data_IF_408027176734
#
_entry.id   IF_408027176734
#
_cell.length_a   1.000
_cell.length_b   1.000
_cell.length_c   1.000
_cell.angle_alpha   90.00
_cell.angle_beta   90.00
_cell.angle_gamma   90.00
#
_symmetry.space_group_name_H-M   'P 1'
#
loop_
_entity.id
_entity.type
_entity.pdbx_description
1 polymer ?
#
# COMPACT_ATOMS: atom_id res chain seq x y z
N UNK A 1 -13.57 7.01 24.54
CA UNK A 1 -14.09 7.91 23.37
C UNK A 1 -14.53 9.03 23.35
N UNK A 2 -13.88 9.44 22.50
CA UNK A 2 -13.96 11.57 22.86
C UNK A 2 -14.97 12.03 21.73
N UNK A 3 -15.07 13.15 22.30
CA UNK A 3 -16.54 13.92 20.83
C UNK A 3 -15.49 13.95 19.79
N UNK A 4 -15.94 13.64 18.73
CA UNK A 4 -15.07 14.54 17.30
C UNK A 4 -15.28 16.27 17.50
N UNK A 5 -16.50 16.58 18.18
CA UNK A 5 -16.86 17.86 18.11
C UNK A 5 -16.61 19.00 18.91
N UNK A 6 -16.54 18.39 20.75
CA UNK A 6 -15.83 19.32 21.21
C UNK A 6 -14.86 18.68 22.48
N UNK A 7 -14.18 17.65 21.56
CA UNK A 7 -13.07 16.76 22.55
C UNK A 7 -13.99 16.26 23.86
N UNK A 8 -15.11 16.28 24.09
CA UNK A 8 -15.46 16.19 25.69
C UNK A 8 -15.75 14.50 25.95
N UNK A 9 -16.05 14.56 27.31
CA UNK A 9 -15.61 12.66 27.46
C UNK A 9 -17.05 12.08 27.85
N UNK A 10 -18.26 13.00 28.26
CA UNK A 10 -19.28 12.60 28.59
C UNK A 10 -20.41 12.12 27.67
N UNK A 11 -20.38 10.72 27.90
CA UNK A 11 -21.53 10.52 26.68
C UNK A 11 -22.85 9.41 27.25
N UNK A 12 -24.21 9.97 26.76
CA UNK A 12 -25.40 8.64 27.16
C UNK A 12 -25.48 7.71 25.81
N UNK A 13 -26.26 6.84 25.97
CA UNK A 13 -26.68 5.95 24.46
C UNK A 13 -27.88 6.84 24.31
N UNK A 14 -27.59 7.46 22.66
CA UNK A 14 -28.66 7.41 22.17
C UNK A 14 -29.48 6.53 20.72
N UNK A 15 -29.86 5.20 21.09
CA UNK A 15 -30.47 4.32 20.16
C UNK A 15 -28.88 4.00 19.36
N UNK A 16 -29.52 3.44 17.66
CA UNK A 16 -29.23 2.88 17.01
C UNK A 16 -29.11 3.24 15.54
N UNK A 17 -27.99 3.18 15.18
CA UNK A 17 -27.88 3.59 13.75
C UNK A 17 -28.68 2.80 12.25
N UNK A 18 -28.80 2.96 11.13
CA UNK A 18 -29.16 2.36 10.16
C UNK A 18 -28.41 1.02 10.10
N UNK A 19 -27.23 0.72 10.44
CA UNK A 19 -26.59 -0.28 10.31
C UNK A 19 -26.40 -1.00 11.57
N UNK A 20 -27.39 -0.69 12.67
CA UNK A 20 -27.59 -1.43 13.97
C UNK A 20 -26.55 -0.79 15.10
N UNK A 21 -25.72 -0.39 14.71
CA UNK A 21 -24.27 0.01 15.55
C UNK A 21 -24.98 1.44 16.75
N UNK A 22 -24.23 0.96 18.47
CA UNK A 22 -24.88 1.97 18.84
C UNK A 22 -24.47 3.23 19.03
N UNK A 23 -25.38 4.27 18.97
CA UNK A 23 -25.26 5.69 18.65
C UNK A 23 -24.99 5.99 20.30
N UNK A 24 -24.07 7.01 20.79
CA UNK A 24 -23.87 7.85 21.87
C UNK A 24 -24.28 9.44 20.92
N UNK A 25 -24.48 9.94 22.11
CA UNK A 25 -25.00 11.45 22.09
C UNK A 25 -23.74 12.00 23.40
N UNK A 26 -23.11 12.87 22.38
CA UNK A 26 -22.33 14.08 23.69
C UNK A 26 -23.24 14.64 25.01
N UNK A 27 -22.53 14.50 25.83
CA UNK A 27 -23.40 15.59 26.66
C UNK A 27 -22.69 16.88 26.83
N UNK A 28 -21.88 17.28 26.08
CA UNK A 28 -21.38 18.95 26.56
C UNK A 28 -21.78 19.44 24.79
N UNK A 29 -21.90 18.48 23.37
CA UNK A 29 -21.95 19.74 22.83
C UNK A 29 -23.63 18.75 21.81
N UNK A 30 -24.20 17.91 22.19
CA UNK A 30 -25.46 17.10 22.04
C UNK A 30 -25.07 15.95 20.64
N UNK A 31 -23.93 16.32 19.76
CA UNK A 31 -23.51 15.65 19.04
C UNK A 31 -23.59 14.09 18.71
N UNK A 32 -24.68 13.13 17.71
CA UNK A 32 -24.55 11.78 18.19
C UNK A 32 -23.20 11.39 17.19
N UNK A 33 -22.61 10.13 17.69
CA UNK A 33 -21.31 9.49 17.27
C UNK A 33 -21.94 7.46 17.57
N UNK A 34 -20.67 6.96 16.85
CA UNK A 34 -20.65 5.35 16.86
C UNK A 34 -19.45 5.85 17.45
N UNK A 35 -18.86 4.56 17.99
CA UNK A 35 -17.19 4.31 18.69
C UNK A 35 -16.26 4.69 16.98
N UNK A 36 -17.47 3.88 15.92
CA UNK A 36 -16.53 3.71 14.83
C UNK A 36 -16.19 5.23 13.96
N UNK A 37 -17.31 6.62 14.30
CA UNK A 37 -16.92 7.75 13.85
C UNK A 37 -15.63 8.37 13.59
N UNK A 38 -14.71 7.97 14.94
CA UNK A 38 -13.41 8.25 14.42
C UNK A 38 -12.66 7.55 13.73
N UNK A 39 -12.82 6.32 13.51
CA UNK A 39 -11.93 5.47 12.80
C UNK A 39 -11.65 5.71 11.32
N UNK A 40 -10.78 5.22 10.57
CA UNK A 40 -10.43 5.30 9.34
C UNK A 40 -11.71 4.73 8.35
N UNK A 41 -12.41 3.52 8.80
CA UNK A 41 -13.59 3.21 8.51
C UNK A 41 -14.83 3.73 8.73
N UNK A 42 -14.89 4.79 9.11
CA UNK A 42 -16.28 5.65 9.20
C UNK A 42 -16.94 5.40 7.38
N UNK A 43 -18.13 5.14 7.78
CA UNK A 43 -18.86 5.62 6.75
C UNK A 43 -18.93 4.04 6.02
N UNK A 44 -18.27 3.48 6.27
CA UNK A 44 -18.45 1.68 5.49
C UNK A 44 -19.57 0.85 6.32
N UNK A 45 -20.03 0.21 5.56
CA UNK A 45 -21.24 -0.69 5.79
C UNK A 45 -20.95 -2.01 7.09
N UNK A 46 -19.91 -2.68 6.02
CA UNK A 46 -19.22 -3.93 7.03
C UNK A 46 -18.08 -3.05 7.85
N UNK A 47 -18.21 -4.32 8.69
CA UNK A 47 -16.47 -4.30 9.61
C UNK A 47 -15.54 -4.19 9.17
N UNK A 48 -14.79 -3.59 9.91
CA UNK A 48 -13.03 -3.14 9.45
C UNK A 48 -12.28 -4.15 9.26
N UNK A 49 -12.40 -5.62 9.88
CA UNK A 49 -11.84 -6.25 9.81
C UNK A 49 -11.96 -7.56 8.59
N UNK A 50 -13.17 -7.51 7.75
CA UNK A 50 -13.63 -8.06 6.80
C UNK A 50 -13.31 -7.27 6.10
N UNK A 51 -13.45 -5.58 5.66
CA UNK A 51 -12.68 -4.88 4.39
C UNK A 51 -11.62 -4.89 4.29
N UNK A 52 -10.70 -5.01 5.75
CA UNK A 52 -8.94 -5.55 5.65
C UNK A 52 -8.67 -7.08 4.85
N UNK A 53 -10.06 -7.51 5.54
CA UNK A 53 -9.46 -8.93 4.91
C UNK A 53 -9.48 -9.10 3.41
N UNK A 54 -10.63 -8.79 2.98
CA UNK A 54 -10.76 -8.47 1.68
C UNK A 54 -9.47 -7.10 0.45
N UNK A 55 -9.21 -6.19 1.35
CA UNK A 55 -8.05 -6.02 0.31
C UNK A 55 -6.83 -6.21 0.66
N UNK A 56 -6.50 -6.97 2.08
CA UNK A 56 -5.32 -7.66 1.99
C UNK A 56 -5.42 -9.25 1.28
N UNK A 57 -6.33 -9.75 0.62
CA UNK A 57 -6.29 -10.71 -0.35
C UNK A 57 -6.33 -10.41 -1.66
N UNK A 58 -6.66 -9.43 -1.89
CA UNK A 58 -6.52 -8.78 -3.57
C UNK A 58 -5.11 -8.39 -3.70
N UNK A 59 -4.44 -7.41 -2.95
CA UNK A 59 -3.33 -7.43 -2.61
C UNK A 59 -2.08 -8.48 -2.82
N UNK A 60 -2.63 -9.31 -1.67
CA UNK A 60 -1.44 -10.23 -1.75
C UNK A 60 -1.73 -11.57 -2.53
N UNK A 61 -2.84 -12.38 -2.98
CA UNK A 61 -3.05 -13.18 -3.66
C UNK A 61 -3.43 -12.57 -5.35
N UNK A 62 -3.55 -13.84 -6.23
CA UNK A 62 -3.72 -13.19 -7.44
C UNK A 62 -4.88 -13.56 -8.09
N UNK A 63 -6.03 -13.06 -7.24
CA UNK A 63 -7.65 -13.49 -7.04
C UNK A 63 -7.97 -12.05 -7.60
N UNK A 64 -8.92 -12.16 -8.35
CA UNK A 64 -9.45 -11.19 -9.12
C UNK A 64 -10.74 -10.67 -8.02
N UNK A 65 -11.77 -10.00 -8.47
CA UNK A 65 -12.54 -9.55 -7.51
C UNK A 65 -13.69 -10.37 -7.23
N UNK A 66 -14.31 -10.88 -8.39
CA UNK A 66 -15.31 -11.97 -7.72
C UNK A 66 -14.72 -13.32 -7.02
N UNK A 67 -13.47 -13.57 -7.68
CA UNK A 67 -13.56 -14.92 -6.11
C UNK A 67 -13.06 -14.51 -5.03
N UNK A 68 -12.84 -12.81 -4.83
CA UNK A 68 -12.73 -12.27 -3.45
C UNK A 68 -14.47 -12.36 -2.78
N UNK A 69 -14.94 -11.77 -3.59
CA UNK A 69 -16.56 -11.76 -3.38
C UNK A 69 -17.68 -13.10 -3.16
N UNK A 70 -16.94 -14.05 -3.65
CA UNK A 70 -17.19 -15.60 -3.63
C UNK A 70 -16.76 -16.11 -1.98
N UNK A 71 -15.55 -15.86 -1.68
CA UNK A 71 -14.91 -16.15 -0.56
C UNK A 71 -15.62 -15.62 0.80
N UNK A 72 -15.77 -14.44 0.79
CA UNK A 72 -16.52 -13.21 1.40
C UNK A 72 -18.28 -13.89 1.57
N UNK A 73 -18.70 -14.28 0.66
CA UNK A 73 -20.19 -14.99 0.71
C UNK A 73 -20.17 -15.96 1.54
N UNK A 74 -19.14 -16.93 1.07
CA UNK A 74 -19.05 -18.04 2.55
C UNK A 74 -18.77 -17.67 3.54
N UNK A 75 -18.48 -16.52 4.22
CA UNK A 75 -18.38 -15.92 5.52
C UNK A 75 -19.53 -15.38 5.78
N UNK A 76 -20.70 -15.34 5.07
CA UNK A 76 -22.11 -14.58 5.14
C UNK A 76 -21.94 -13.29 4.99
N UNK A 77 -20.78 -13.11 4.15
CA UNK A 77 -20.74 -11.33 3.83
C UNK A 77 -21.02 -11.02 2.24
N UNK A 78 -22.26 -10.65 2.33
CA UNK A 78 -22.77 -10.57 0.32
C UNK A 78 -22.12 -8.94 -0.19
N UNK A 79 -21.55 -9.29 -0.69
CA UNK A 79 -20.88 -7.68 -1.23
C UNK A 79 -21.03 -7.73 -3.07
N UNK A 80 -20.77 -6.66 -3.41
CA UNK A 80 -20.46 -6.85 -4.90
C UNK A 80 -18.81 -6.25 -5.49
N UNK A 81 -18.55 -6.83 -6.39
CA UNK A 81 -17.58 -6.38 -6.72
C UNK A 81 -16.61 -5.44 -6.75
N UNK A 82 -17.54 -4.41 -7.22
CA UNK A 82 -17.20 -2.70 -6.58
C UNK A 82 -16.79 -2.14 -5.60
N UNK A 83 -17.84 -3.20 -4.88
CA UNK A 83 -18.05 -2.41 -3.22
C UNK A 83 -16.26 -2.96 -2.45
N UNK A 84 -15.53 -4.16 -3.47
CA UNK A 84 -14.64 -4.79 -2.78
C UNK A 84 -13.41 -3.72 -3.80
N UNK A 85 -13.64 -3.52 -5.09
CA UNK A 85 -13.10 -2.61 -5.81
C UNK A 85 -12.69 -1.33 -5.24
N UNK A 86 -13.72 -0.72 -4.41
CA UNK A 86 -13.56 0.69 -3.78
C UNK A 86 -12.60 0.62 -2.59
N UNK A 87 -13.05 -0.30 -1.50
CA UNK A 87 -11.92 -0.42 -0.28
C UNK A 87 -10.76 -0.53 -0.99
N UNK A 88 -10.74 -1.67 -1.97
CA UNK A 88 -8.63 -1.67 -2.49
C UNK A 88 -8.35 -0.31 -2.80
N UNK A 89 -9.15 0.56 -3.59
CA UNK A 89 -8.68 1.69 -3.91
C UNK A 89 -8.63 3.04 -2.66
N UNK A 90 -9.37 3.11 -1.82
CA UNK A 90 -9.44 3.88 -0.93
C UNK A 90 -8.77 3.59 0.49
N UNK A 91 -9.22 2.48 0.53
CA UNK A 91 -8.55 1.67 2.24
C UNK A 91 -6.79 1.20 2.01
N UNK A 92 -6.52 0.80 0.87
CA UNK A 92 -4.77 0.81 0.45
C UNK A 92 -3.97 2.13 0.81
N UNK A 93 -4.50 2.90 0.51
CA UNK A 93 -3.29 3.85 0.77
C UNK A 93 -3.63 4.56 1.93
N UNK A 94 -4.43 4.18 3.05
CA UNK A 94 -4.61 4.79 4.27
C UNK A 94 -3.79 3.76 5.40
N UNK A 95 -3.85 2.46 4.57
CA UNK A 95 -2.70 1.31 5.46
C UNK A 95 -1.25 1.63 4.91
N UNK A 96 -0.72 2.00 4.06
CA UNK A 96 0.51 2.85 3.72
C UNK A 96 0.82 4.15 4.45
N UNK A 97 0.26 4.76 4.76
CA UNK A 97 -0.01 6.29 5.65
C UNK A 97 0.28 5.80 7.17
N UNK A 98 -0.59 4.81 7.67
CA UNK A 98 -0.37 4.01 9.08
C UNK A 98 0.51 3.31 9.13
N UNK A 99 0.93 2.61 8.42
CA UNK A 99 2.35 1.88 8.28
C UNK A 99 3.80 2.69 8.12
N UNK A 100 3.75 3.92 7.74
CA UNK A 100 5.13 4.86 7.23
C UNK A 100 5.88 5.15 8.92
N UNK A 101 5.61 5.51 9.95
CA UNK A 101 6.51 5.59 10.83
C UNK A 101 6.75 3.91 11.38
N UNK A 102 6.09 3.45 10.95
CA UNK A 102 7.05 1.82 11.02
C UNK A 102 7.83 1.14 10.26
N UNK A 103 7.79 1.92 9.15
CA UNK A 103 8.81 1.23 7.97
C UNK A 103 10.23 1.42 8.61
N UNK A 104 11.04 0.57 8.46
CA UNK A 104 12.36 0.16 8.56
C UNK A 104 12.99 1.54 7.58
N UNK A 105 13.91 2.04 7.70
CA UNK A 105 14.93 2.80 7.17
C UNK A 105 15.23 2.49 5.85
N UNK A 106 15.32 2.98 4.71
CA UNK A 106 15.52 2.47 3.29
C UNK A 106 16.93 2.40 3.25
N UNK A 107 17.79 1.29 2.63
CA UNK A 107 19.17 1.52 2.69
C UNK A 107 19.39 2.94 1.33
N UNK A 108 20.63 2.89 1.03
CA UNK A 108 21.25 4.03 0.59
C UNK A 108 21.57 3.98 -0.99
N UNK A 109 21.93 2.24 -1.18
CA UNK A 109 22.28 1.86 -2.04
C UNK A 109 20.84 1.08 -3.25
N UNK A 110 20.58 2.07 -4.33
CA UNK A 110 19.27 1.62 -5.31
C UNK A 110 19.52 0.58 -6.20
N UNK A 111 19.02 -0.19 -6.83
CA UNK A 111 18.29 -0.81 -7.73
C UNK A 111 17.52 -0.41 -8.07
N UNK A 112 17.74 0.23 -9.58
CA UNK A 112 16.03 1.16 -10.06
C UNK A 112 15.74 0.23 -11.83
N UNK A 113 14.72 -0.26 -12.15
CA UNK A 113 14.46 -0.35 -13.54
C UNK A 113 12.80 -0.07 -13.68
N UNK A 114 12.48 -0.33 -14.36
CA UNK A 114 11.34 -0.04 -14.98
C UNK A 114 10.54 -1.60 -15.73
N UNK A 115 9.36 -1.68 -15.73
CA UNK A 115 8.73 -2.62 -16.70
C UNK A 115 7.41 -2.35 -16.98
N UNK A 116 6.45 -2.93 -17.84
CA UNK A 116 5.25 -2.55 -18.64
C UNK A 116 4.33 -3.18 -18.02
N UNK A 117 3.22 -2.21 -17.46
CA UNK A 117 1.66 -3.06 -17.04
C UNK A 117 0.65 -2.60 -18.19
N UNK A 118 -0.26 -3.27 -18.17
CA UNK A 118 -1.58 -2.85 -19.09
C UNK A 118 -2.41 -1.97 -18.27
N UNK A 119 -2.48 -0.44 -19.76
CA UNK A 119 -3.95 -0.24 -19.05
C UNK A 119 -4.31 0.26 -20.53
N UNK A 120 -5.44 0.32 -20.30
CA UNK A 120 -6.91 0.29 -21.21
C UNK A 120 -6.21 -0.27 -22.51
N UNK A 121 -5.82 -1.18 -22.24
CA UNK A 121 -5.42 -2.04 -23.82
C UNK A 121 -3.87 -1.66 -24.26
N UNK A 122 -3.56 -0.43 -23.99
CA UNK A 122 -1.84 0.15 -24.16
C UNK A 122 -0.51 -0.42 -22.60
N UNK A 123 0.47 -0.34 -23.08
CA UNK A 123 1.67 -0.45 -22.22
C UNK A 123 1.86 0.64 -22.22
N UNK A 124 1.80 0.87 -20.31
CA UNK A 124 2.47 2.14 -19.23
C UNK A 124 3.92 1.27 -18.61
N UNK A 125 4.49 2.27 -18.59
CA UNK A 125 6.10 2.04 -17.88
C UNK A 125 5.53 1.89 -16.34
N UNK A 126 6.42 0.87 -15.55
CA UNK A 126 6.35 1.08 -14.07
C UNK A 126 7.83 0.98 -13.55
N UNK A 127 8.33 2.43 -13.25
CA UNK A 127 9.54 2.32 -12.26
C UNK A 127 9.51 1.90 -11.32
N UNK A 128 10.34 1.62 -10.55
CA UNK A 128 10.88 0.51 -9.51
C UNK A 128 11.60 0.85 -8.64
N UNK A 129 12.16 1.38 -7.74
CA UNK A 129 13.23 0.67 -6.78
C UNK A 129 13.21 -0.39 -5.75
N UNK A 130 14.15 -0.76 -5.44
CA UNK A 130 14.71 -1.27 -4.19
C UNK A 130 15.73 -1.11 -3.55
N UNK A 131 16.27 -1.59 -2.05
CA UNK A 131 18.09 -0.84 -1.92
C UNK A 131 18.37 -2.60 -1.83
N UNK A 132 19.27 -2.47 -1.17
CA UNK A 132 20.38 -3.79 -1.02
C UNK A 132 19.69 -5.13 -0.57
N UNK A 133 18.93 -4.33 0.41
CA UNK A 133 18.13 -5.49 1.38
C UNK A 133 16.89 -5.71 0.36
N UNK A 134 16.12 -5.81 -0.75
CA UNK A 134 15.44 -6.26 -1.42
C UNK A 134 14.63 -5.42 -0.91
N UNK A 135 14.40 -4.59 -0.10
CA UNK A 135 12.46 -3.63 0.10
C UNK A 135 12.51 -2.93 -0.71
N UNK A 136 11.31 -2.61 -1.20
CA UNK A 136 10.99 -1.90 -2.20
C UNK A 136 10.69 -0.77 -1.56
N UNK A 137 11.48 0.35 -2.20
CA UNK A 137 11.57 1.42 -2.06
C UNK A 137 10.18 2.24 -2.62
N UNK A 138 10.22 2.24 -3.81
CA UNK A 138 8.80 3.00 -4.43
C UNK A 138 8.62 2.70 -5.91
N UNK A 139 7.18 2.73 -6.21
CA UNK A 139 7.23 2.05 -7.73
C UNK A 139 6.05 3.57 -7.90
N UNK A 140 6.37 3.84 -9.53
CA UNK A 140 6.06 5.10 -10.03
C UNK A 140 5.55 4.56 -11.62
N UNK A 141 4.37 5.24 -11.73
CA UNK A 141 3.81 5.01 -12.95
C UNK A 141 3.19 6.09 -14.17
N UNK A 142 4.24 5.74 -15.15
CA UNK A 142 4.51 6.85 -16.52
C UNK A 142 3.37 6.22 -17.26
N UNK A 143 2.97 7.20 -18.48
CA UNK A 143 2.51 6.56 -19.33
C UNK A 143 4.24 6.81 -20.88
N UNK A 144 4.87 7.79 -20.46
CA UNK A 144 6.27 7.89 -20.93
C UNK A 144 7.74 7.33 -20.10
N UNK A 145 8.07 6.85 -20.85
CA UNK A 145 9.51 6.25 -20.77
C UNK A 145 10.76 7.66 -21.08
N UNK A 146 11.15 8.27 -20.53
CA UNK A 146 11.72 9.81 -20.62
C UNK A 146 12.35 10.12 -19.26
N UNK A 147 13.13 11.08 -19.49
CA UNK A 147 14.06 11.69 -18.64
C UNK A 147 12.97 12.36 -17.63
N UNK A 148 11.95 12.75 -17.58
CA UNK A 148 10.79 13.53 -17.29
C UNK A 148 10.28 12.58 -15.97
N UNK A 149 9.76 11.09 -16.58
CA UNK A 149 9.48 10.69 -16.09
C UNK A 149 10.39 9.86 -15.06
N UNK A 150 11.44 9.32 -15.79
CA UNK A 150 12.30 9.06 -14.20
C UNK A 150 12.85 9.72 -13.48
N UNK A 151 13.21 11.31 -13.48
CA UNK A 151 12.79 12.63 -12.47
C UNK A 151 12.02 12.70 -11.91
N UNK A 152 10.94 12.66 -12.37
CA UNK A 152 9.38 12.69 -10.95
C UNK A 152 9.59 11.29 -10.48
N UNK A 153 9.92 10.06 -10.59
CA UNK A 153 10.01 8.88 -10.26
C UNK A 153 11.34 9.20 -9.30
N UNK A 154 12.31 9.78 -9.08
CA UNK A 154 13.25 10.02 -7.96
C UNK A 154 12.97 10.76 -7.17
N UNK A 155 12.55 11.90 -7.30
CA UNK A 155 11.73 12.90 -6.53
C UNK A 155 10.99 12.13 -5.60
N UNK A 156 9.55 11.83 -6.21
CA UNK A 156 8.68 10.84 -5.49
C UNK A 156 9.48 9.85 -4.99
N UNK A 157 10.50 9.09 -4.84
CA UNK A 157 11.06 8.47 -3.96
C UNK A 157 11.80 8.63 -3.19
N UNK A 158 12.54 9.52 -3.02
CA UNK A 158 13.05 10.57 -2.02
C UNK A 158 12.04 10.89 -1.20
N UNK A 159 11.02 11.73 -1.43
CA UNK A 159 9.93 12.85 -0.98
C UNK A 159 9.27 11.33 0.03
N UNK A 160 9.07 9.93 -0.56
CA UNK A 160 8.22 9.13 0.56
C UNK A 160 9.60 8.39 1.08
N UNK A 161 10.45 8.93 1.26
CA UNK A 161 11.23 7.56 2.16
C UNK A 161 12.52 8.44 3.35
N UNK A 162 12.70 9.69 2.53
CA UNK A 162 13.23 10.64 3.11
C UNK A 162 15.07 10.32 3.40
N UNK A 163 15.18 9.54 2.33
CA UNK A 163 16.26 8.86 1.96
C UNK A 163 16.63 9.78 0.45
N UNK A 164 18.06 10.07 0.51
CA UNK A 164 18.63 10.49 -0.81
C UNK A 164 19.61 9.36 -1.04
N UNK A 165 19.88 8.31 -2.39
CA UNK A 165 20.82 7.62 -2.67
C UNK A 165 22.00 8.03 -2.88
N UNK A 166 23.12 7.08 -1.84
CA UNK A 166 24.33 7.17 -2.09
C UNK A 166 25.01 6.79 -3.56
N UNK A 167 24.43 5.09 -4.19
CA UNK A 167 24.73 4.93 -5.30
C UNK A 167 23.37 4.37 -5.51
N UNK A 168 22.89 4.72 -7.40
CA UNK A 168 21.83 4.57 -7.82
C UNK A 168 22.39 3.21 -8.86
N UNK A 169 21.89 1.72 -9.30
CA UNK A 169 21.98 0.90 -10.08
C UNK A 169 20.90 1.32 -10.64
N UNK A 170 21.31 1.59 -12.54
CA UNK A 170 20.04 1.07 -13.85
C UNK A 170 20.47 0.36 -14.43
N UNK A 171 19.37 -0.38 -15.31
CA UNK A 171 19.80 -0.41 -16.88
C UNK A 171 20.88 1.03 -17.52
N UNK A 172 21.08 0.71 -18.95
CA UNK A 172 21.50 1.78 -20.36
C UNK A 172 20.86 2.68 -20.76
N UNK A 173 19.43 2.50 -20.00
CA UNK A 173 18.54 3.41 -20.48
C UNK A 173 19.16 5.05 -20.82
N UNK A 174 18.87 5.56 -21.42
CA UNK A 174 19.54 6.70 -21.80
C UNK A 174 18.70 7.97 -20.65
N UNK A 175 17.19 7.93 -20.24
CA UNK A 175 16.36 8.81 -19.35
C UNK A 175 17.46 9.18 -18.39
N UNK A 176 17.67 8.06 -17.37
CA UNK A 176 18.65 8.18 -16.31
C UNK A 176 19.84 9.05 -16.11
N UNK A 177 20.78 8.90 -16.50
CA UNK A 177 21.87 9.87 -16.62
C UNK A 177 21.32 11.33 -16.06
N UNK A 178 20.67 11.85 -17.07
CA UNK A 178 19.94 13.22 -17.07
C UNK A 178 19.20 13.40 -15.66
N UNK A 179 18.54 12.54 -15.14
CA UNK A 179 17.42 12.49 -14.21
C UNK A 179 18.56 12.27 -13.04
N UNK A 180 19.28 11.73 -13.13
CA UNK A 180 20.10 11.35 -11.85
C UNK A 180 20.49 12.51 -11.62
N UNK A 181 21.35 13.53 -12.33
CA UNK A 181 22.03 14.79 -12.65
C UNK A 181 21.05 15.68 -12.02
N UNK A 182 19.87 15.32 -12.39
CA UNK A 182 19.01 17.05 -11.78
C UNK A 182 18.63 16.53 -10.24
N UNK A 183 18.25 15.06 -9.77
CA UNK A 183 17.53 15.30 -8.65
C UNK A 183 18.95 14.54 -7.46
N UNK A 184 19.81 14.08 -7.75
CA UNK A 184 20.58 13.01 -6.80
C UNK A 184 22.30 13.15 -7.59
N UNK A 185 22.59 14.64 -7.89
CA UNK A 185 23.93 14.87 -8.62
C UNK A 185 25.18 14.13 -7.73
N UNK A 186 24.80 14.26 -6.43
CA UNK A 186 25.82 13.28 -5.70
C UNK A 186 26.06 11.93 -5.82
N UNK A 187 25.00 11.27 -6.44
CA UNK A 187 24.99 10.06 -6.70
C UNK A 187 25.89 9.49 -7.38
N UNK A 188 26.25 7.66 -6.78
CA UNK A 188 27.10 7.22 -7.73
C UNK A 188 26.15 6.60 -8.29
N UNK A 189 26.45 6.82 -10.12
CA UNK A 189 25.65 5.98 -10.91
C UNK A 189 26.45 5.15 -11.57
N UNK A 190 25.72 3.66 -11.58
CA UNK A 190 26.37 1.98 -11.88
C UNK A 190 25.25 1.74 -12.96
N UNK A 191 26.21 1.38 -13.86
CA UNK A 191 25.21 0.45 -15.17
C UNK A 191 25.69 -1.08 -14.84
N UNK A 192 24.76 -1.76 -14.45
CA UNK A 192 25.36 -3.47 -13.86
C UNK A 192 24.49 -4.22 -13.97
N UNK A 193 25.05 -5.71 -14.20
CA UNK A 193 23.43 -6.76 -14.29
C UNK A 193 23.78 -7.31 -12.49
N UNK A 194 24.55 -7.27 -11.80
CA UNK A 194 24.41 -8.20 -10.62
C UNK A 194 23.19 -7.43 -9.39
N UNK A 195 23.13 -6.34 -9.60
CA UNK A 195 22.13 -6.12 -8.79
C UNK A 195 21.25 -5.78 -9.55
N UNK A 196 20.74 -5.62 -11.24
CA UNK A 196 19.49 -5.73 -11.38
C UNK A 196 18.74 -7.22 -11.31
N UNK A 197 19.51 -8.16 -10.96
CA UNK A 197 19.07 -9.35 -10.65
C UNK A 197 17.42 -9.66 -9.46
N UNK A 198 17.95 -8.70 -8.58
CA UNK A 198 16.84 -8.43 -7.34
C UNK A 198 16.10 -7.86 -7.54
N UNK A 199 15.93 -6.62 -8.80
CA UNK A 199 14.84 -5.88 -9.21
C UNK A 199 13.85 -6.73 -9.89
N UNK A 200 14.70 -7.55 -11.42
CA UNK A 200 14.45 -8.38 -11.89
C UNK A 200 13.05 -9.43 -11.54
N UNK A 201 13.53 -9.97 -10.31
CA UNK A 201 12.79 -10.58 -9.51
C UNK A 201 11.78 -10.45 -9.26
N UNK A 202 12.04 -8.92 -8.26
CA UNK A 202 10.77 -8.29 -8.27
C UNK A 202 10.01 -7.31 -8.87
N UNK A 203 10.43 -7.44 -10.31
CA UNK A 203 9.32 -7.20 -11.65
C UNK A 203 8.37 -8.17 -11.46
N UNK A 204 9.28 -9.74 -11.61
CA UNK A 204 8.54 -11.25 -11.75
C UNK A 204 7.45 -11.08 -10.89
N UNK A 205 7.40 -10.81 -9.07
CA UNK A 205 6.28 -10.63 -8.51
C UNK A 205 4.89 -9.62 -9.17
N UNK A 206 5.18 -8.90 -9.34
CA UNK A 206 4.54 -7.42 -10.17
C UNK A 206 4.05 -7.67 -10.94
N UNK A 207 3.96 -8.38 -12.03
CA UNK A 207 4.20 -9.21 -13.55
C UNK A 207 2.94 -10.72 -13.35
N UNK A 208 3.82 -11.23 -12.18
CA UNK A 208 2.82 -12.17 -11.71
C UNK A 208 1.43 -11.91 -10.99
N UNK A 209 1.29 -10.79 -9.97
CA UNK A 209 0.11 -10.18 -9.71
C UNK A 209 -0.60 -9.60 -10.95
N UNK A 210 -0.08 -8.64 -11.66
CA UNK A 210 -0.68 -7.92 -12.99
C UNK A 210 -1.24 -9.12 -13.92
N UNK A 211 -0.65 -9.57 -13.99
CA UNK A 211 -0.87 -11.06 -15.31
C UNK A 211 -2.48 -11.36 -15.18
N UNK A 212 -2.99 -11.59 -13.96
CA UNK A 212 -4.12 -12.66 -13.36
C UNK A 212 -5.16 -11.31 -14.05
N UNK A 213 -4.65 -10.35 -14.01
CA UNK A 213 -6.04 -8.77 -14.20
C UNK A 213 -6.05 -9.04 -15.70
N UNK A 214 -7.26 -8.23 -15.90
CA UNK A 214 -7.43 -8.06 -17.33
C UNK A 214 -6.53 -6.50 -17.66
N UNK A 215 -5.75 -6.29 -17.21
CA UNK A 215 -5.20 -4.55 -17.64
C UNK A 215 -6.07 -3.68 -16.36
N UNK A 216 -5.56 -2.40 -16.25
CA UNK A 216 -6.24 -1.27 -15.57
C UNK A 216 -6.58 -0.82 -16.55
N UNK A 217 -7.72 0.47 -16.20
CA UNK A 217 -8.30 1.08 -16.68
C UNK A 217 -8.43 2.61 -16.54
N UNK A 218 -7.80 3.23 -15.47
CA UNK A 218 -6.80 4.49 -15.45
C UNK A 218 -5.71 4.04 -14.14
N UNK A 219 -4.78 4.90 -14.82
CA UNK A 219 -3.43 4.86 -14.08
C UNK A 219 -3.21 5.42 -12.62
N UNK A 220 -4.36 6.17 -11.91
CA UNK A 220 -4.48 6.24 -10.69
C UNK A 220 -4.51 4.86 -9.45
N UNK A 221 -5.62 4.38 -10.22
CA UNK A 221 -6.37 2.50 -9.92
C UNK A 221 -4.83 1.92 -9.69
N UNK A 222 -4.45 2.17 -11.16
CA UNK A 222 -3.49 1.08 -11.38
C UNK A 222 -2.00 1.55 -10.57
N UNK A 223 -1.98 2.56 -9.99
CA UNK A 223 -0.82 3.26 -8.88
C UNK A 223 -0.82 2.56 -7.87
N UNK A 224 -2.61 2.73 -7.20
CA UNK A 224 -2.62 2.20 -5.65
C UNK A 224 -2.82 0.86 -5.83
N UNK A 225 -2.96 -0.15 -6.59
CA UNK A 225 -2.60 -1.81 -6.83
C UNK A 225 -1.17 -2.13 -6.68
N UNK A 226 -0.25 -1.28 -7.62
CA UNK A 226 1.24 -1.22 -7.88
C UNK A 226 1.99 -0.87 -6.56
N UNK A 227 1.35 0.43 -5.46
CA UNK A 227 1.74 0.76 -4.44
C UNK A 227 1.46 -0.25 -3.33
N UNK A 228 0.58 -0.60 -3.60
CA UNK A 228 0.08 -1.86 -2.21
C UNK A 228 0.20 -2.77 -2.51
N UNK A 229 0.88 -3.61 -3.44
CA UNK A 229 1.46 -5.00 -4.15
C UNK A 229 3.16 -4.41 -3.34
N UNK A 230 3.75 -3.56 -3.87
CA UNK A 230 5.03 -3.12 -3.30
C UNK A 230 4.95 -3.18 -1.52
N UNK A 231 4.08 -2.90 -0.93
CA UNK A 231 4.31 -2.47 0.71
C UNK A 231 3.79 -3.67 1.08
N UNK A 232 2.81 -4.42 0.69
CA UNK A 232 2.58 -5.93 1.46
C UNK A 232 3.86 -7.01 1.12
N UNK A 233 4.13 -6.51 0.04
CA UNK A 233 5.80 -7.22 -0.14
C UNK A 233 6.75 -6.86 1.33
N UNK A 234 7.21 -5.42 1.23
CA UNK A 234 7.67 -5.01 2.15
C UNK A 234 7.02 -5.10 3.81
N UNK A 235 5.98 -5.89 4.20
CA UNK A 235 5.45 -6.06 5.24
C UNK A 235 5.56 -7.64 5.50
N UNK A 236 5.31 -8.36 4.51
CA UNK A 236 5.68 -9.63 4.64
C UNK A 236 6.87 -10.08 4.72
N UNK A 237 8.20 -9.50 4.13
CA UNK A 237 9.32 -9.92 3.77
C UNK A 237 10.27 -9.00 5.57
N UNK A 238 9.36 -8.44 6.62
CA UNK A 238 9.58 -7.20 7.63
C UNK A 238 10.67 -6.15 7.49
N UNK A 239 10.12 -5.44 6.35
CA UNK A 239 10.82 -4.24 6.34
C UNK A 239 9.79 -3.38 7.24
N UNK A 240 8.65 -3.95 8.33
CA UNK A 240 8.19 -2.86 9.04
C UNK A 240 8.33 -3.23 10.54
N UNK A 241 8.51 -2.17 12.03
CA UNK A 241 8.32 -2.92 13.17
C UNK A 241 6.90 -3.45 13.57
N UNK A 242 6.04 -4.00 12.71
CA UNK A 242 4.37 -4.22 12.60
C UNK A 242 4.59 -6.21 12.36
N UNK A 243 4.17 -6.71 12.91
CA UNK A 243 3.81 -8.11 13.37
C UNK A 243 4.80 -8.85 13.96
N UNK A 244 5.74 -8.42 14.70
CA UNK A 244 6.56 -8.71 14.78
C UNK A 244 6.21 -9.93 15.77
N UNK A 245 7.04 -11.43 15.97
CA UNK A 245 6.51 -12.38 16.50
C UNK A 245 7.75 -11.91 18.07
N UNK A 246 7.08 -12.04 19.19
CA UNK A 246 7.33 -12.23 20.67
C UNK A 246 8.11 -13.37 20.62
N UNK A 247 9.81 -13.30 19.63
CA UNK A 247 11.08 -14.46 19.99
C UNK A 247 11.08 -15.39 19.27
N UNK A 248 10.06 -15.84 18.43
CA UNK A 248 10.62 -16.67 16.97
C UNK A 248 11.31 -16.51 15.90
N UNK A 249 12.41 -16.40 15.47
CA UNK A 249 13.23 -16.14 14.11
C UNK A 249 12.63 -16.98 13.13
N UNK A 250 12.46 -18.13 13.13
CA UNK A 250 11.77 -18.83 12.44
C UNK A 250 10.22 -18.54 11.71
N UNK A 251 9.38 -17.79 12.00
CA UNK A 251 7.90 -17.05 11.72
C UNK A 251 8.04 -16.90 10.64
N UNK A 252 7.25 -17.76 9.55
CA UNK A 252 7.38 -17.61 8.14
C UNK A 252 6.18 -16.34 8.01
N UNK A 253 7.13 -15.84 6.40
CA UNK A 253 5.89 -14.61 5.84
C UNK A 253 4.73 -14.16 5.98
N UNK A 254 4.02 -15.74 5.73
CA UNK A 254 2.80 -15.38 5.45
C UNK A 254 2.22 -14.81 7.07
N UNK A 255 2.18 -15.65 8.58
CA UNK A 255 2.13 -15.12 9.69
C UNK A 255 2.09 -13.68 10.01
N UNK A 256 3.52 -13.22 9.77
CA UNK A 256 4.08 -12.22 9.69
C UNK A 256 2.97 -10.89 8.86
N UNK A 257 2.89 -11.35 7.95
CA UNK A 257 1.76 -10.43 6.95
C UNK A 257 0.71 -10.37 7.58
N UNK A 258 -0.36 -11.25 7.95
CA UNK A 258 -0.95 -10.87 8.95
C UNK A 258 -1.51 -10.59 9.90
N UNK A 259 -0.52 -10.79 11.17
CA UNK A 259 -0.10 -9.92 12.16
C UNK A 259 -0.01 -8.26 11.97
N UNK A 260 0.87 -8.28 10.86
CA UNK A 260 0.93 -6.77 10.75
C UNK A 260 -0.10 -5.89 9.81
N UNK A 261 -0.75 -6.74 9.37
CA UNK A 261 -1.99 -6.17 8.89
C UNK A 261 -3.14 -6.22 9.76
N UNK A 262 -3.40 -6.86 11.00
CA UNK A 262 -4.19 -6.81 12.10
C UNK A 262 -3.89 -5.70 12.77
N UNK A 263 -2.59 -5.52 12.90
CA UNK A 263 -1.91 -4.28 13.92
C UNK A 263 -2.12 -3.03 13.38
N UNK A 264 -2.09 -2.69 11.96
CA UNK A 264 -2.76 -1.37 11.10
C UNK A 264 -4.14 -1.48 10.90
N UNK A 265 -5.02 -2.57 10.83
CA UNK A 265 -6.51 -2.83 11.31
C UNK A 265 -6.75 -2.04 12.56
N UNK A 266 -6.30 -2.38 13.48
CA UNK A 266 -6.32 -1.84 14.80
C UNK A 266 -5.90 -0.49 14.98
N UNK A 267 -4.65 0.24 14.74
CA UNK A 267 -4.34 1.20 14.04
C UNK A 267 -5.56 2.57 13.27
N UNK A 268 -5.99 1.86 12.38
CA UNK A 268 -6.57 2.82 11.44
C UNK A 268 -8.25 2.40 12.25
N UNK A 269 -8.64 1.98 12.84
CA UNK A 269 -9.64 1.71 13.37
C UNK A 269 -9.89 2.65 14.71
N UNK A 270 -8.98 2.78 15.41
CA UNK A 270 -8.59 3.80 16.73
C UNK A 270 -8.65 5.19 16.30
N UNK A 271 -8.11 5.37 15.28
CA UNK A 271 -7.70 6.60 14.82
C UNK A 271 -9.05 7.90 14.24
#
# INVERSE_FOLDING_TARGET
MQCQRCAGGAFTKAGHDRSGRQLYCCGDCGRRQTPRSASAFRGYRFPDDLIALAVRWYLRFRLPYADIVELLAERGAHVDASTVYDWVQHVTPLYKDAARPHRHRVGTRWAVDETYIRLAGRSVYAYRAIDAHGQVIDVYLSETRDTAAATAFFEQAIARTDVRPQRVTTDKAAAYPPALRAVVPEAEHITGKAEQQAIERDHQHLKGRTRSMRGFQRLGCAQVVCDGHGFVRNLRDGFYRLGEPTGDPRILHAPRLARAWDDLTQILAAA
#
